data_IF_702040890634
#
_entry.id   IF_702040890634
#
_cell.length_a   1.000
_cell.length_b   1.000
_cell.length_c   1.000
_cell.angle_alpha   90.00
_cell.angle_beta   90.00
_cell.angle_gamma   90.00
#
_symmetry.space_group_name_H-M   'P 1'
#
loop_
_entity.id
_entity.type
_entity.pdbx_description
1 polymer ?
#
# COMPACT_ATOMS: atom_id res chain seq x y z
N UNK A 1 -6.21 -8.53 -36.55
CA UNK A 1 -7.42 -8.90 -35.50
C UNK A 1 -7.81 -8.59 -34.62
N UNK A 2 -8.66 -7.73 -33.76
CA UNK A 2 -8.52 -7.42 -32.61
C UNK A 2 -8.89 -8.38 -31.47
N UNK A 3 -8.34 -8.62 -30.05
CA UNK A 3 -8.75 -9.65 -29.58
C UNK A 3 -10.00 -9.39 -28.66
N UNK A 4 -10.37 -10.50 -28.83
CA UNK A 4 -12.15 -10.22 -28.07
C UNK A 4 -11.87 -9.74 -26.32
N UNK A 5 -13.04 -9.07 -25.87
CA UNK A 5 -12.62 -8.28 -24.43
C UNK A 5 -12.54 -9.71 -23.29
N UNK A 6 -12.84 -10.53 -23.23
CA UNK A 6 -12.93 -12.21 -22.61
C UNK A 6 -11.33 -12.18 -23.01
N UNK A 7 -10.67 -12.33 -23.47
CA UNK A 7 -9.38 -12.97 -23.88
C UNK A 7 -8.45 -11.50 -23.16
N UNK A 8 -8.70 -9.91 -23.93
CA UNK A 8 -7.90 -9.10 -23.07
C UNK A 8 -7.87 -8.97 -21.56
N UNK A 9 -9.34 -9.60 -21.12
CA UNK A 9 -9.03 -9.75 -19.56
C UNK A 9 -8.43 -10.58 -18.75
N UNK A 10 -7.99 -12.04 -19.92
CA UNK A 10 -7.22 -13.22 -19.46
C UNK A 10 -5.80 -13.18 -19.46
N UNK A 11 -5.56 -12.17 -20.40
CA UNK A 11 -4.55 -11.85 -20.79
C UNK A 11 -3.78 -10.35 -19.98
N UNK A 12 -4.75 -9.73 -19.27
CA UNK A 12 -4.63 -8.57 -18.36
C UNK A 12 -3.75 -8.92 -17.23
N UNK A 13 -5.00 -10.50 -16.31
CA UNK A 13 -5.26 -11.22 -15.42
C UNK A 13 -3.49 -11.98 -15.30
N UNK A 14 -3.50 -12.57 -16.28
CA UNK A 14 -1.91 -13.14 -16.48
C UNK A 14 -1.05 -12.82 -16.21
N UNK A 15 -1.28 -11.38 -16.78
CA UNK A 15 0.19 -10.59 -16.93
C UNK A 15 0.19 -9.73 -15.73
N UNK A 16 -0.98 -9.41 -14.59
CA UNK A 16 -1.11 -8.97 -12.85
C UNK A 16 -0.40 -10.42 -12.82
N UNK A 17 -0.66 -11.36 -12.39
CA UNK A 17 -0.02 -12.41 -12.07
C UNK A 17 1.26 -13.32 -12.32
N UNK A 18 2.24 -12.86 -13.11
CA UNK A 18 3.25 -12.78 -14.22
C UNK A 18 3.99 -11.60 -12.80
N UNK A 19 3.39 -10.35 -13.10
CA UNK A 19 4.32 -9.32 -12.35
C UNK A 19 3.92 -9.60 -10.71
N UNK A 20 3.22 -10.27 -10.13
CA UNK A 20 2.93 -10.38 -9.33
C UNK A 20 4.41 -11.40 -8.44
N UNK A 21 4.03 -12.78 -9.46
CA UNK A 21 5.05 -13.84 -9.04
C UNK A 21 6.51 -13.20 -8.96
N UNK A 22 7.13 -12.42 -10.30
CA UNK A 22 8.17 -11.66 -9.96
C UNK A 22 8.42 -10.94 -9.33
N UNK A 23 7.69 -9.85 -8.77
CA UNK A 23 7.81 -9.04 -7.34
C UNK A 23 8.27 -10.17 -6.38
N UNK A 24 7.67 -11.16 -6.00
CA UNK A 24 7.63 -11.95 -4.90
C UNK A 24 9.07 -12.40 -4.78
N UNK A 25 9.50 -12.92 -6.31
CA UNK A 25 10.91 -13.44 -6.67
C UNK A 25 11.95 -12.75 -5.81
N UNK A 26 11.79 -11.19 -6.43
CA UNK A 26 12.77 -10.23 -6.24
C UNK A 26 12.97 -10.25 -5.00
N UNK A 27 11.66 -10.10 -4.31
CA UNK A 27 11.93 -9.56 -3.02
C UNK A 27 12.38 -10.80 -1.86
N UNK A 28 12.35 -11.88 -2.48
CA UNK A 28 12.95 -13.19 -1.73
C UNK A 28 14.55 -13.15 -2.19
N UNK A 29 14.55 -13.27 -3.05
CA UNK A 29 16.42 -12.67 -3.94
C UNK A 29 16.95 -11.88 -2.90
N UNK A 30 16.20 -10.51 -2.38
CA UNK A 30 16.47 -9.26 -1.63
C UNK A 30 16.84 -9.81 -0.72
N UNK A 31 15.89 -10.67 0.31
CA UNK A 31 15.86 -11.13 1.41
C UNK A 31 16.91 -12.27 1.56
N UNK A 32 17.59 -12.96 0.58
CA UNK A 32 18.70 -14.11 0.97
C UNK A 32 19.66 -13.19 0.73
N UNK A 33 19.67 -12.17 0.14
CA UNK A 33 21.29 -11.56 0.60
C UNK A 33 21.63 -10.38 1.82
N UNK A 34 21.67 -10.84 2.88
CA UNK A 34 21.85 -9.74 3.88
C UNK A 34 22.26 -8.48 3.87
N UNK A 35 23.64 -8.50 2.93
CA UNK A 35 24.15 -7.03 3.12
C UNK A 35 23.30 -6.21 2.23
N UNK A 36 22.92 -6.50 1.14
CA UNK A 36 21.77 -5.75 -0.20
C UNK A 36 20.75 -5.61 0.93
N UNK A 37 20.27 -6.29 1.44
CA UNK A 37 19.00 -6.25 2.14
C UNK A 37 19.45 -4.73 3.46
N UNK A 38 20.45 -4.75 3.97
CA UNK A 38 21.01 -3.66 5.03
C UNK A 38 21.28 -2.35 4.00
N UNK A 39 21.90 -2.55 3.26
CA UNK A 39 22.03 -1.35 2.05
C UNK A 39 20.82 -0.53 1.93
N UNK A 40 19.43 -1.31 1.57
CA UNK A 40 18.30 -0.71 1.11
C UNK A 40 17.83 -0.21 2.80
N UNK A 41 18.01 -0.73 4.10
CA UNK A 41 17.12 -0.18 4.78
C UNK A 41 18.06 0.89 5.55
N UNK A 42 19.39 1.17 5.15
CA UNK A 42 19.59 1.82 5.26
C UNK A 42 19.73 3.03 4.33
N UNK A 43 19.11 2.92 2.93
CA UNK A 43 19.00 4.22 2.11
C UNK A 43 17.43 4.59 2.30
N UNK A 44 16.78 3.82 2.55
CA UNK A 44 15.63 4.11 3.24
C UNK A 44 15.26 4.60 4.65
N UNK A 45 16.31 4.70 5.69
CA UNK A 45 16.27 5.57 6.50
C UNK A 45 16.46 6.85 6.13
N UNK A 46 17.84 6.91 5.57
CA UNK A 46 18.11 8.35 5.02
C UNK A 46 16.85 9.24 4.31
N UNK A 47 16.35 8.30 2.82
CA UNK A 47 15.43 9.14 2.78
C UNK A 47 14.32 9.13 3.45
N UNK A 48 14.01 8.78 4.56
CA UNK A 48 13.27 8.71 5.53
C UNK A 48 13.30 10.55 6.06
N UNK A 49 14.75 10.35 6.65
CA UNK A 49 15.68 11.53 7.21
C UNK A 49 15.11 12.70 5.90
N UNK A 50 15.54 12.63 5.38
CA UNK A 50 15.29 13.95 4.27
C UNK A 50 14.12 14.14 4.10
N UNK A 51 13.12 13.31 3.38
CA UNK A 51 11.73 13.81 3.87
C UNK A 51 11.03 14.59 5.29
N UNK A 52 11.41 14.18 5.85
CA UNK A 52 11.64 14.88 7.08
C UNK A 52 12.24 16.15 7.28
N UNK A 53 13.28 16.04 7.22
CA UNK A 53 13.70 17.64 7.25
C UNK A 53 13.61 18.73 6.06
N UNK A 54 12.74 18.24 4.88
CA UNK A 54 12.00 18.90 4.14
C UNK A 54 10.56 19.31 4.12
N UNK A 55 10.11 18.47 5.92
CA UNK A 55 9.03 18.73 6.20
C UNK A 55 7.75 17.93 5.10
N UNK A 56 7.93 17.13 4.56
CA UNK A 56 6.97 16.09 3.63
C UNK A 56 6.48 15.32 4.49
N UNK A 57 7.12 14.77 5.17
CA UNK A 57 6.65 13.66 6.59
C UNK A 57 6.02 14.45 7.62
N UNK A 58 4.89 15.01 8.42
CA UNK A 58 4.52 15.64 9.39
C UNK A 58 4.15 14.85 10.23
N UNK A 59 4.59 14.85 11.69
CA UNK A 59 3.55 14.48 13.08
C UNK A 59 2.42 14.73 13.34
N UNK A 60 1.61 14.00 13.55
CA UNK A 60 0.09 13.82 13.53
C UNK A 60 -0.33 15.36 14.75
N UNK A 61 0.75 16.16 15.73
CA UNK A 61 0.56 16.57 16.05
C UNK A 61 0.97 18.36 15.49
N UNK A 62 2.07 18.24 14.90
CA UNK A 62 2.67 19.27 13.88
C UNK A 62 1.38 19.27 12.21
N UNK A 63 0.21 18.64 12.74
CA UNK A 63 -0.81 19.15 11.26
C UNK A 63 -1.96 19.79 11.76
N UNK A 64 -2.37 20.05 10.99
CA UNK A 64 -3.75 21.25 11.02
C UNK A 64 -5.07 20.05 11.64
N UNK A 65 -5.97 20.51 12.70
CA UNK A 65 -6.97 20.17 13.15
C UNK A 65 -8.12 19.36 12.12
N UNK A 66 -7.89 20.18 10.81
CA UNK A 66 -8.46 19.96 9.57
C UNK A 66 -8.16 18.31 8.79
N UNK A 67 -6.98 18.02 8.89
CA UNK A 67 -6.17 17.13 8.29
C UNK A 67 -6.07 15.99 9.17
N UNK A 68 -5.99 16.34 11.05
CA UNK A 68 -5.96 15.47 11.87
C UNK A 68 -7.35 14.58 11.64
N UNK A 69 -8.39 15.61 11.47
CA UNK A 69 -9.81 15.00 11.65
C UNK A 69 -9.83 14.10 10.13
N UNK A 70 -9.45 14.35 8.88
CA UNK A 70 -9.61 13.54 7.88
C UNK A 70 -8.62 12.22 7.94
N UNK A 71 -7.57 12.11 8.39
CA UNK A 71 -6.56 11.14 8.84
C UNK A 71 -7.84 9.85 9.80
N UNK A 72 -8.34 10.81 10.88
CA UNK A 72 -9.08 10.08 11.84
C UNK A 72 -10.81 9.45 11.25
N UNK A 73 -11.04 9.85 10.02
CA UNK A 73 -11.80 9.32 9.42
C UNK A 73 -11.51 8.33 8.31
N UNK A 74 -10.42 8.40 8.04
CA UNK A 74 -9.84 7.71 7.18
C UNK A 74 -9.25 6.38 7.99
N UNK A 75 -8.70 5.94 8.71
CA UNK A 75 -8.44 5.54 10.03
C UNK A 75 -9.89 4.71 10.44
N UNK A 76 -11.09 5.36 10.62
CA UNK A 76 -12.32 4.44 10.99
C UNK A 76 -12.55 3.69 9.66
N UNK A 77 -12.72 4.08 8.23
CA UNK A 77 -13.46 3.82 7.22
C UNK A 77 -11.95 2.20 7.29
N UNK A 78 -11.00 2.65 7.28
CA UNK A 78 -9.88 1.20 7.54
C UNK A 78 -10.18 0.70 8.37
N UNK A 79 -10.28 0.70 9.54
CA UNK A 79 -10.97 -0.42 10.56
C UNK A 79 -12.09 -0.54 10.52
N UNK A 80 -12.81 -0.50 10.02
CA UNK A 80 -14.53 -0.60 9.80
C UNK A 80 -14.15 -1.46 8.54
N UNK A 81 -13.65 -1.41 7.49
CA UNK A 81 -13.11 -2.36 6.32
C UNK A 81 -12.31 -3.66 6.59
N UNK A 82 -11.77 -3.89 7.88
CA UNK A 82 -10.47 -4.65 8.11
C UNK A 82 -11.20 -5.57 9.15
N UNK A 83 -12.42 -5.12 10.16
CA UNK A 83 -13.36 -5.60 11.05
C UNK A 83 -14.22 -6.57 10.17
N UNK A 84 -14.96 -6.20 8.99
CA UNK A 84 -15.62 -6.35 8.17
C UNK A 84 -14.85 -7.36 6.91
N UNK A 85 -13.84 -7.49 6.65
CA UNK A 85 -13.06 -8.48 6.30
C UNK A 85 -12.84 -9.75 7.11
N UNK A 86 -12.44 -9.65 8.90
CA UNK A 86 -12.29 -10.64 9.41
C UNK A 86 -13.78 -10.83 10.21
N UNK A 87 -14.51 -10.71 9.75
CA UNK A 87 -15.91 -11.28 9.90
C UNK A 87 -16.36 -12.72 9.21
N UNK A 88 -16.36 -11.83 7.75
CA UNK A 88 -16.60 -12.59 6.59
C UNK A 88 -15.30 -13.86 6.75
N UNK A 89 -13.60 -13.94 6.50
CA UNK A 89 -13.07 -14.73 7.03
C UNK A 89 -13.79 -15.72 7.82
N UNK A 90 -13.95 -15.18 9.10
CA UNK A 90 -14.37 -15.86 10.22
C UNK A 90 -15.81 -17.08 9.71
N UNK A 91 -16.81 -16.21 9.01
CA UNK A 91 -17.85 -16.43 8.59
C UNK A 91 -17.71 -17.87 7.62
N UNK A 92 -16.54 -17.96 6.63
CA UNK A 92 -16.26 -18.78 5.44
C UNK A 92 -15.65 -20.05 6.23
N UNK A 93 -14.78 -19.49 7.61
CA UNK A 93 -14.05 -20.39 8.24
C UNK A 93 -14.99 -21.29 8.82
N UNK A 94 -16.27 -20.82 9.13
CA UNK A 94 -17.12 -21.74 10.24
C UNK A 94 -18.24 -22.57 9.17
N UNK A 95 -18.20 -21.56 8.01
CA UNK A 95 -19.09 -22.56 7.01
C UNK A 95 -18.08 -23.83 6.50
N UNK A 96 -16.93 -23.53 6.43
CA UNK A 96 -15.77 -24.57 5.42
C UNK A 96 -15.97 -25.94 6.33
N UNK A 97 -15.87 -25.71 7.88
CA UNK A 97 -15.41 -26.38 8.88
C UNK A 97 -16.73 -27.28 8.75
N UNK A 98 -17.82 -26.71 8.88
CA UNK A 98 -19.58 -27.54 9.37
C UNK A 98 -19.93 -27.83 8.25
N UNK A 99 -19.21 -27.94 6.81
CA UNK A 99 -19.80 -28.62 6.02
C UNK A 99 -18.33 -29.81 5.31
N UNK A 100 -17.20 -29.40 6.13
CA UNK A 100 -16.39 -30.81 6.26
C UNK A 100 -17.13 -31.87 7.17
N UNK A 101 -17.04 -33.08 6.37
CA UNK A 101 -16.82 -34.31 7.11
C UNK A 101 -16.02 -34.71 8.02
N UNK A 102 -16.70 -35.01 9.80
CA UNK A 102 -15.65 -35.22 10.70
C UNK A 102 -14.23 -35.32 10.68
N UNK A 103 -13.35 -35.28 11.20
CA UNK A 103 -11.92 -35.46 10.65
C UNK A 103 -11.45 -37.42 10.76
N UNK A 104 -11.51 -37.90 10.11
CA UNK A 104 -11.47 -39.10 10.41
C UNK A 104 -10.46 -39.74 11.51
N UNK A 105 -10.16 -39.79 12.28
CA UNK A 105 -8.93 -40.42 12.97
C UNK A 105 -7.76 -40.94 12.58
N UNK A 106 -7.18 -39.96 12.23
CA UNK A 106 -5.51 -40.35 11.51
C UNK A 106 -4.97 -40.54 12.49
N UNK A 107 -3.93 -41.63 12.04
CA UNK A 107 -2.94 -41.84 13.28
C UNK A 107 -1.90 -41.65 13.62
N UNK A 108 -1.83 -41.37 14.84
CA UNK A 108 -0.49 -40.42 15.76
C UNK A 108 0.80 -40.44 14.52
N UNK A 109 0.90 -40.13 13.76
CA UNK A 109 2.36 -39.48 13.33
C UNK A 109 2.96 -38.81 14.33
N UNK A 110 3.66 -38.70 15.29
CA UNK A 110 4.42 -38.16 16.16
C UNK A 110 5.76 -37.29 15.56
N UNK A 111 4.86 -36.26 15.29
CA UNK A 111 5.91 -35.10 14.72
C UNK A 111 6.84 -34.48 15.90
N UNK A 112 8.20 -34.87 16.03
CA UNK A 112 8.72 -34.64 16.71
C UNK A 112 9.45 -33.28 16.23
N UNK A 113 8.75 -32.11 17.73
CA UNK A 113 9.27 -30.92 17.62
C UNK A 113 10.39 -30.19 17.89
N UNK A 114 11.70 -29.66 16.78
CA UNK A 114 13.10 -29.63 17.33
C UNK A 114 12.49 -28.13 18.59
N UNK A 115 13.03 -28.40 19.40
CA UNK A 115 12.80 -27.64 20.67
C UNK A 115 13.87 -26.45 20.46
N UNK A 116 12.68 -25.45 20.06
CA UNK A 116 14.34 -24.27 20.25
C UNK A 116 14.16 -23.01 21.56
N UNK A 117 15.51 -24.17 22.11
CA UNK A 117 15.85 -23.44 23.15
C UNK A 117 16.37 -22.20 23.16
N UNK A 118 15.58 -21.47 23.65
CA UNK A 118 15.56 -19.79 23.90
C UNK A 118 14.91 -18.72 24.98
N UNK A 119 14.79 -19.84 26.10
CA UNK A 119 14.12 -18.90 27.11
C UNK A 119 14.82 -19.81 28.88
N UNK A 120 16.17 -19.09 29.27
CA UNK A 120 16.52 -18.82 30.15
C UNK A 120 17.58 -17.83 29.80
N UNK A 121 17.35 -16.31 30.35
CA UNK A 121 17.54 -16.57 32.09
C UNK A 121 16.30 -14.46 32.23
N UNK A 122 16.01 -14.96 32.89
CA UNK A 122 15.36 -13.08 33.58
C UNK A 122 14.07 -13.35 34.67
N UNK A 123 14.18 -13.86 35.65
CA UNK A 123 13.60 -14.36 37.23
C UNK A 123 14.25 -13.03 38.21
N UNK A 124 13.91 -11.94 38.03
CA UNK A 124 14.26 -11.06 38.78
C UNK A 124 12.88 -10.34 39.88
N UNK A 125 13.04 -11.29 40.78
CA UNK A 125 11.39 -11.04 41.79
C UNK A 125 11.03 -9.54 41.78
N UNK A 126 10.11 -8.86 41.47
CA UNK A 126 9.64 -7.99 42.42
C UNK A 126 7.92 -7.91 42.82
N UNK A 127 7.88 -8.66 43.58
CA UNK A 127 6.31 -8.47 44.19
C UNK A 127 6.19 -7.54 44.85
N UNK A 128 5.46 -6.03 44.30
CA UNK A 128 4.54 -5.10 45.12
C UNK A 128 3.43 -5.09 45.23
N UNK A 129 2.65 -5.46 46.28
CA UNK A 129 1.67 -5.44 46.95
C UNK A 129 0.78 -4.34 46.25
N UNK A 130 -0.16 -4.73 45.56
CA UNK A 130 -1.33 -4.11 45.27
C UNK A 130 -2.40 -4.07 46.45
N UNK A 131 -2.15 -3.01 46.82
CA UNK A 131 -3.35 -2.36 47.98
C UNK A 131 -4.57 -2.16 47.23
N UNK A 132 -5.85 -3.31 47.83
CA UNK A 132 -7.01 -2.68 46.70
C UNK A 132 -7.55 -1.03 47.05
N UNK A 133 -7.84 -0.48 46.38
CA UNK A 133 -8.42 0.60 46.79
C UNK A 133 -10.25 0.84 46.33
N UNK A 134 -11.31 0.84 46.71
CA UNK A 134 -12.39 0.64 46.58
C UNK A 134 -13.73 2.03 45.99
N UNK A 135 -12.82 2.22 44.88
CA UNK A 135 -13.42 3.30 43.94
C UNK A 135 -14.70 3.11 43.53
N UNK A 136 -16.10 3.41 44.19
CA UNK A 136 -17.38 3.22 43.92
C UNK A 136 -17.54 4.49 42.73
N UNK A 137 -17.59 3.96 41.50
CA UNK A 137 -17.90 4.71 40.36
C UNK A 137 -20.00 3.88 39.91
N UNK A 138 -20.44 4.90 39.93
CA UNK A 138 -22.43 4.12 39.54
C UNK A 138 -22.27 4.43 38.65
N UNK A 139 -22.81 2.50 38.13
CA UNK A 139 -23.17 2.69 36.91
C UNK A 139 -24.48 3.69 36.20
N UNK A 140 -24.25 4.66 35.06
CA UNK A 140 -25.20 4.88 35.16
C UNK A 140 -25.65 4.93 33.47
N UNK A 141 -26.92 3.81 33.75
CA UNK A 141 -27.48 2.89 32.85
C UNK A 141 -27.41 3.60 31.35
N UNK A 142 -26.73 2.76 29.99
CA UNK A 142 -26.75 3.02 29.00
C UNK A 142 -28.06 2.73 27.88
N UNK A 143 -28.59 3.80 27.98
CA UNK A 143 -30.10 3.09 26.85
C UNK A 143 -29.77 2.96 25.78
N UNK A 144 -30.05 1.17 25.22
CA UNK A 144 -30.05 0.99 23.90
C UNK A 144 -31.36 1.29 23.00
N UNK A 145 -30.34 1.95 22.42
CA UNK A 145 -31.17 2.37 20.49
C UNK A 145 -31.05 1.58 20.02
N UNK A 146 -32.17 1.12 19.19
CA UNK A 146 -31.89 -0.05 17.78
C UNK A 146 -32.20 1.34 17.00
N UNK A 147 -31.29 1.61 15.62
CA UNK A 147 -31.10 2.34 14.84
C UNK A 147 -31.42 1.55 13.71
N UNK A 148 -32.63 1.06 13.02
CA UNK A 148 -32.80 -0.22 11.55
C UNK A 148 -32.21 0.30 10.46
N UNK A 149 -31.71 -0.79 9.85
CA UNK A 149 -30.62 -0.70 8.68
C UNK A 149 -31.96 0.44 7.60
N UNK A 150 -31.36 1.10 7.05
CA UNK A 150 -31.55 1.38 5.64
C UNK A 150 -30.61 1.41 4.62
N UNK A 151 -30.02 0.43 4.23
CA UNK A 151 -29.00 0.54 2.94
C UNK A 151 -29.35 1.31 1.55
N UNK A 152 -29.15 2.40 1.50
CA UNK A 152 -29.15 2.47 0.37
C UNK A 152 -27.62 2.91 -0.40
N UNK A 153 -27.65 1.67 -1.53
CA UNK A 153 -26.20 2.05 -2.22
C UNK A 153 -26.20 3.25 -3.37
N UNK A 154 -24.94 3.96 -3.01
CA UNK A 154 -24.71 4.91 -4.32
C UNK A 154 -23.28 4.74 -4.40
N UNK A 155 -22.83 3.24 -4.93
CA UNK A 155 -21.35 3.28 -5.77
C UNK A 155 -21.93 4.33 -6.85
N UNK A 156 -20.87 5.43 -7.24
CA UNK A 156 -20.69 5.76 -8.57
C UNK A 156 -20.07 7.04 -7.87
N UNK A 157 -18.83 7.72 -8.21
CA UNK A 157 -18.26 8.45 -9.01
C UNK A 157 -16.75 8.56 -8.15
N UNK A 158 -16.17 8.01 -9.42
CA UNK A 158 -14.75 7.51 -10.05
C UNK A 158 -14.38 8.92 -10.54
N UNK A 159 -13.64 10.07 -9.43
CA UNK A 159 -12.98 11.07 -9.37
C UNK A 159 -11.58 10.84 -10.23
N UNK A 160 -11.48 10.60 -11.26
CA UNK A 160 -9.94 11.16 -12.19
C UNK A 160 -9.74 12.27 -11.39
N UNK A 161 -8.54 12.41 -10.76
CA UNK A 161 -7.49 14.12 -10.26
C UNK A 161 -6.57 13.57 -10.49
N UNK A 162 -6.10 14.26 -11.55
CA UNK A 162 -5.13 14.84 -11.38
C UNK A 162 -3.62 14.25 -11.06
N UNK A 163 -2.65 13.71 -11.39
CA UNK A 163 -0.86 13.72 -11.49
C UNK A 163 -0.55 14.32 -11.99
N UNK A 164 -0.16 15.20 -11.29
CA UNK A 164 1.33 16.24 -12.05
C UNK A 164 2.00 15.92 -13.10
N UNK A 165 2.53 15.83 -14.14
CA UNK A 165 3.13 15.41 -14.64
C UNK A 165 4.80 16.20 -14.97
N UNK A 166 4.37 17.06 -13.93
CA UNK A 166 6.31 17.60 -13.71
C UNK A 166 6.68 17.18 -12.61
N UNK A 167 6.83 16.49 -12.28
CA UNK A 167 8.08 15.91 -11.15
C UNK A 167 8.54 14.45 -11.67
N UNK A 168 8.96 14.07 -12.24
CA UNK A 168 9.62 13.31 -12.87
C UNK A 168 10.92 13.16 -14.19
N UNK A 169 10.96 14.53 -14.14
CA UNK A 169 12.51 15.29 -15.22
C UNK A 169 13.69 15.20 -14.56
N UNK A 170 13.67 15.01 -13.50
CA UNK A 170 15.09 15.09 -12.75
C UNK A 170 15.53 13.88 -11.84
N UNK A 171 15.07 13.16 -12.07
CA UNK A 171 16.20 11.45 -11.48
C UNK A 171 16.16 10.09 -12.45
N UNK A 172 16.44 10.71 -13.55
CA UNK A 172 16.71 9.31 -15.09
C UNK A 172 17.69 9.48 -15.40
N UNK A 173 18.45 10.90 -15.01
CA UNK A 173 19.85 11.31 -15.44
C UNK A 173 20.60 11.25 -14.18
N UNK A 174 21.74 9.89 -14.23
CA UNK A 174 22.54 9.74 -12.94
C UNK A 174 23.35 8.08 -12.92
N UNK A 175 23.28 7.57 -14.03
CA UNK A 175 23.52 5.83 -13.41
C UNK A 175 23.57 5.44 -14.91
N UNK A 176 24.59 6.11 -15.50
CA UNK A 176 24.99 5.19 -17.01
C UNK A 176 26.35 6.16 -16.93
N UNK A 177 27.28 6.04 -16.91
CA UNK A 177 28.95 6.08 -16.85
C UNK A 177 29.10 5.42 -18.42
N UNK A 178 30.34 6.21 -19.04
CA UNK A 178 31.45 5.71 -20.22
C UNK A 178 31.23 4.75 -20.76
N UNK A 179 30.36 5.06 -22.27
CA UNK A 179 31.23 4.21 -23.33
C UNK A 179 30.87 5.51 -24.86
N UNK A 180 31.69 5.33 -25.43
CA UNK A 180 32.54 5.86 -26.46
C UNK A 180 31.67 5.56 -27.75
N UNK A 181 30.90 6.80 -28.33
CA UNK A 181 30.79 7.33 -29.46
C UNK A 181 29.85 8.10 -30.42
N UNK A 182 30.49 9.18 -30.84
CA UNK A 182 29.66 10.63 -31.54
C UNK A 182 29.18 10.14 -32.59
N UNK A 183 27.80 9.66 -32.74
CA UNK A 183 27.21 9.38 -33.82
C UNK A 183 25.19 10.01 -33.17
N UNK A 184 25.02 10.80 -31.94
CA UNK A 184 23.48 10.94 -31.33
C UNK A 184 23.34 12.28 -31.49
N UNK A 185 23.50 13.12 -31.71
CA UNK A 185 23.99 14.60 -31.88
C UNK A 185 22.86 15.33 -33.12
N UNK A 186 22.68 14.27 -34.20
CA UNK A 186 22.10 15.02 -35.05
C UNK A 186 20.53 14.44 -34.96
N UNK A 187 20.62 13.09 -34.38
CA UNK A 187 19.07 12.97 -34.41
C UNK A 187 18.13 13.33 -33.31
N UNK A 188 18.75 14.30 -32.52
CA UNK A 188 18.50 14.81 -31.35
C UNK A 188 17.76 16.43 -32.15
N UNK A 189 18.32 17.00 -32.38
CA UNK A 189 18.09 18.15 -33.45
C UNK A 189 17.19 18.38 -33.93
N UNK A 190 16.71 16.80 -35.03
CA UNK A 190 15.30 16.51 -35.37
C UNK A 190 14.36 16.50 -34.99
N UNK A 191 14.52 15.75 -33.61
CA UNK A 191 13.05 15.78 -32.75
C UNK A 191 12.63 17.20 -31.75
N UNK A 192 13.79 17.90 -31.85
CA UNK A 192 13.21 19.07 -31.18
C UNK A 192 12.66 20.65 -32.18
N UNK A 193 13.01 20.00 -33.45
CA UNK A 193 12.53 21.18 -34.67
C UNK A 193 11.41 20.67 -35.38
N UNK A 194 11.05 18.97 -34.74
CA UNK A 194 10.00 18.67 -35.23
C UNK A 194 8.56 19.09 -34.21
N UNK A 195 8.84 18.89 -33.13
CA UNK A 195 8.11 19.39 -31.72
C UNK A 195 7.89 20.85 -31.77
N UNK A 196 8.53 21.79 -32.35
CA UNK A 196 8.70 23.10 -32.62
C UNK A 196 7.71 23.94 -33.22
N UNK A 197 7.34 22.72 -34.60
CA UNK A 197 6.26 22.79 -35.68
C UNK A 197 4.88 22.32 -35.20
N UNK A 198 5.06 21.34 -34.31
CA UNK A 198 3.48 20.89 -33.57
C UNK A 198 3.01 21.99 -32.69
N UNK A 199 3.88 22.62 -31.55
CA UNK A 199 3.90 23.48 -30.71
C UNK A 199 3.00 24.92 -31.83
N UNK A 200 3.47 25.32 -32.86
CA UNK A 200 3.51 26.83 -33.96
C UNK A 200 1.88 26.39 -34.59
N UNK A 201 1.30 25.02 -34.94
CA UNK A 201 0.69 24.74 -35.43
C UNK A 201 -0.59 24.80 -34.67
N UNK A 202 -0.48 24.43 -32.97
CA UNK A 202 -1.56 23.81 -32.48
C UNK A 202 -1.62 25.96 -31.76
N UNK A 203 -0.51 26.60 -32.02
CA UNK A 203 -1.29 27.93 -30.79
C UNK A 203 -1.76 28.64 -32.61
N UNK A 204 -1.49 28.32 -33.50
CA UNK A 204 -1.95 28.80 -35.19
C UNK A 204 -3.78 28.66 -34.89
N UNK A 205 -3.95 27.03 -34.65
CA UNK A 205 -5.39 26.77 -34.67
C UNK A 205 -5.75 27.13 -33.54
N UNK A 206 -5.53 27.76 -32.07
CA UNK A 206 -6.22 28.57 -31.31
C UNK A 206 -6.09 29.85 -31.47
N UNK A 207 -5.40 30.69 -32.30
CA UNK A 207 -5.36 32.07 -32.43
C UNK A 207 -6.40 32.04 -34.01
N UNK A 208 -6.68 31.31 -34.76
CA UNK A 208 -7.64 31.20 -35.80
C UNK A 208 -9.46 31.10 -34.82
N UNK A 209 -9.52 30.36 -33.93
CA UNK A 209 -10.44 30.24 -33.17
C UNK A 209 -11.10 30.99 -32.10
N UNK A 210 -10.16 31.96 -31.80
CA UNK A 210 -10.63 32.68 -30.72
C UNK A 210 -10.54 34.05 -31.45
N UNK A 211 -12.79 33.91 -31.73
CA UNK A 211 -12.79 35.51 -32.25
C UNK A 211 -14.09 35.55 -30.84
N UNK A 212 -14.13 36.98 -30.95
CA UNK A 212 -15.02 37.16 -29.52
C UNK A 212 -16.07 37.04 -28.93
#
# INVERSE_FOLDING_TARGET
>A
MARSKKEQERYLEKRREMKKMSMRKAREKLRSDPVKYEEIKAKDRDRYRRKKEEGKVKLIGEMSNRDQRRIRQEWRKRSEKYRLKKKNEENIHDFVVSNSPPLTPESQIEIIQPSTSRQQECAVVATVSVQAYPLGVQLTQFESRPVEAELQCDILQRDTRNVNTESLQTSVLNEYGDLEGPKEEEEIHALTVGRDRKIKIADAWRRVHRFP
#
